data_IF_658680011120
#
_entry.id   IF_658680011120
#
_cell.length_a   1.000
_cell.length_b   1.000
_cell.length_c   1.000
_cell.angle_alpha   90.00
_cell.angle_beta   90.00
_cell.angle_gamma   90.00
#
_symmetry.space_group_name_H-M   'P 1'
#
loop_
_entity.id
_entity.type
_entity.pdbx_description
1 polymer ?
#
# COMPACT_ATOMS: atom_id res chain seq x y z
N UNK A 1 -63.56 60.84 -5.45
CA UNK A 1 -61.79 60.73 -4.97
C UNK A 1 -61.95 60.16 -4.30
N UNK A 2 -62.19 59.76 -3.33
CA UNK A 2 -61.48 58.73 -2.18
C UNK A 2 -61.02 57.57 -2.34
N UNK A 3 -61.92 57.14 -3.04
CA UNK A 3 -61.77 55.33 -3.44
C UNK A 3 -60.55 55.23 -4.00
N UNK A 4 -59.97 55.98 -5.05
CA UNK A 4 -59.14 56.13 -5.85
C UNK A 4 -58.02 56.39 -4.57
N UNK A 5 -57.86 56.92 -3.69
CA UNK A 5 -56.53 57.93 -2.69
C UNK A 5 -56.63 56.43 -1.62
N UNK A 6 -57.66 55.19 -1.33
CA UNK A 6 -57.52 54.38 -0.28
C UNK A 6 -56.90 53.46 -1.55
N UNK A 7 -57.23 53.14 -2.91
CA UNK A 7 -56.76 51.99 -3.47
C UNK A 7 -55.24 52.42 -3.84
N UNK A 8 -54.64 54.12 -3.87
CA UNK A 8 -52.96 53.98 -4.19
C UNK A 8 -52.30 53.38 -2.26
N UNK A 9 -53.01 54.21 -1.46
CA UNK A 9 -52.54 53.94 -0.14
C UNK A 9 -52.31 52.55 0.35
N UNK A 10 -53.21 51.14 -0.31
CA UNK A 10 -53.27 49.86 -0.09
C UNK A 10 -52.32 49.33 -1.27
N UNK A 11 -51.90 49.89 -2.28
CA UNK A 11 -51.06 49.08 -3.59
C UNK A 11 -49.44 49.82 -2.93
N UNK A 12 -49.36 51.34 -2.38
CA UNK A 12 -47.87 51.54 -1.54
C UNK A 12 -47.88 50.60 -0.20
N UNK A 13 -48.73 50.10 0.42
CA UNK A 13 -48.39 49.36 1.68
C UNK A 13 -48.04 47.77 1.29
N UNK A 14 -48.80 47.66 -0.13
CA UNK A 14 -48.28 45.72 -0.67
C UNK A 14 -46.76 45.62 -0.78
N UNK A 15 -46.68 46.72 -1.91
CA UNK A 15 -45.05 47.05 -2.17
C UNK A 15 -44.39 47.14 -1.19
N UNK A 16 -44.85 47.91 -0.24
CA UNK A 16 -43.64 47.95 1.05
C UNK A 16 -43.58 46.61 1.81
N UNK A 17 -44.29 46.12 1.71
CA UNK A 17 -44.36 44.62 2.76
C UNK A 17 -43.74 43.76 1.44
N UNK A 18 -43.59 44.04 -0.11
CA UNK A 18 -43.13 42.71 -0.39
C UNK A 18 -41.77 42.86 -0.48
N UNK A 19 -41.37 44.04 -0.58
CA UNK A 19 -39.91 44.78 -0.26
C UNK A 19 -39.59 44.40 0.86
N UNK A 20 -40.04 44.70 2.35
CA UNK A 20 -39.57 43.79 3.38
C UNK A 20 -39.55 42.68 3.62
N UNK A 21 -40.46 42.00 3.29
CA UNK A 21 -40.55 40.12 3.07
C UNK A 21 -39.30 39.98 2.28
N UNK A 22 -38.83 40.22 0.98
CA UNK A 22 -37.80 40.39 0.12
C UNK A 22 -36.65 40.20 0.45
N UNK A 23 -36.28 41.43 1.60
CA UNK A 23 -35.11 41.81 1.86
C UNK A 23 -34.65 40.61 3.47
N UNK A 24 -36.14 40.49 4.02
CA UNK A 24 -35.51 39.22 5.18
C UNK A 24 -35.73 37.81 4.65
N UNK A 25 -36.33 37.98 3.55
CA UNK A 25 -35.94 36.30 3.17
C UNK A 25 -34.71 36.39 2.33
N UNK A 26 -34.16 37.21 1.75
CA UNK A 26 -32.50 37.24 1.38
C UNK A 26 -31.79 36.98 2.37
N UNK A 27 -31.75 37.70 3.39
CA UNK A 27 -30.74 37.30 5.14
C UNK A 27 -30.98 36.07 5.46
N UNK A 28 -32.28 35.48 5.71
CA UNK A 28 -32.51 34.58 6.77
C UNK A 28 -32.47 33.48 6.13
N UNK A 29 -32.46 33.13 4.61
CA UNK A 29 -32.36 31.55 4.34
C UNK A 29 -31.32 31.79 3.03
N UNK A 30 -30.70 30.87 3.16
CA UNK A 30 -29.24 30.35 2.56
C UNK A 30 -30.01 29.34 0.71
N UNK A 31 -30.94 28.65 0.96
CA UNK A 31 -32.04 28.58 -0.13
C UNK A 31 -32.49 29.04 -0.91
N UNK A 32 -32.86 30.88 -0.63
CA UNK A 32 -32.90 31.77 -1.19
C UNK A 32 -32.32 32.35 -1.95
N UNK A 33 -30.93 32.45 -1.79
CA UNK A 33 -29.87 32.91 -2.32
C UNK A 33 -29.50 31.44 -3.54
N UNK A 34 -29.57 30.32 -3.15
CA UNK A 34 -29.13 29.14 -3.68
C UNK A 34 -30.35 29.07 -5.20
N UNK A 35 -31.70 29.65 -4.65
CA UNK A 35 -32.56 29.57 -5.93
C UNK A 35 -32.64 30.83 -6.79
N UNK A 36 -32.48 32.33 -6.38
CA UNK A 36 -31.78 33.12 -7.07
C UNK A 36 -30.73 33.02 -8.19
N UNK A 37 -29.91 32.36 -7.39
CA UNK A 37 -28.60 32.11 -8.05
C UNK A 37 -28.95 30.97 -9.54
N UNK A 38 -29.62 29.82 -8.81
CA UNK A 38 -30.02 28.79 -9.79
C UNK A 38 -30.59 29.70 -11.56
N UNK A 39 -31.67 30.35 -10.54
CA UNK A 39 -32.43 31.17 -11.78
C UNK A 39 -31.44 31.99 -12.50
N UNK A 40 -30.93 32.92 -12.16
CA UNK A 40 -30.22 33.85 -12.48
C UNK A 40 -28.59 33.35 -13.79
N UNK A 41 -28.53 31.59 -13.40
CA UNK A 41 -27.95 30.73 -14.03
C UNK A 41 -28.23 30.70 -15.20
N UNK A 42 -29.85 30.80 -15.44
CA UNK A 42 -30.57 30.09 -17.20
C UNK A 42 -30.31 31.39 -17.34
N UNK A 43 -30.41 32.73 -17.29
CA UNK A 43 -30.35 33.85 -17.83
C UNK A 43 -29.07 34.21 -18.14
N UNK A 44 -28.14 34.31 -17.51
CA UNK A 44 -26.74 34.47 -18.00
C UNK A 44 -26.00 33.77 -18.14
N UNK A 45 -24.88 34.35 -19.25
CA UNK A 45 -24.26 33.19 -19.84
C UNK A 45 -22.91 32.89 -19.08
N UNK A 46 -22.63 31.64 -19.35
CA UNK A 46 -22.03 30.81 -18.21
C UNK A 46 -20.61 31.27 -18.23
N UNK A 47 -20.00 32.28 -19.24
CA UNK A 47 -18.96 32.97 -19.38
C UNK A 47 -18.23 33.92 -18.19
N UNK A 48 -19.60 34.83 -17.88
CA UNK A 48 -19.76 35.67 -16.84
C UNK A 48 -19.61 35.12 -15.50
N UNK A 49 -20.22 33.86 -15.25
CA UNK A 49 -19.93 32.93 -13.55
C UNK A 49 -18.98 32.22 -13.29
N UNK A 50 -18.03 31.58 -14.94
CA UNK A 50 -16.73 31.16 -14.52
C UNK A 50 -16.07 31.99 -13.52
N UNK A 51 -15.91 33.15 -13.54
CA UNK A 51 -15.17 34.12 -12.18
C UNK A 51 -15.50 33.79 -11.10
N UNK A 52 -17.05 34.11 -10.69
CA UNK A 52 -17.87 33.65 -9.49
C UNK A 52 -17.01 33.17 -8.16
N UNK A 53 -16.68 33.32 -7.53
CA UNK A 53 -16.70 32.29 -5.82
C UNK A 53 -17.45 31.64 -5.90
N UNK A 54 -18.54 31.24 -6.29
CA UNK A 54 -19.40 30.43 -6.03
C UNK A 54 -19.21 29.10 -7.01
N UNK A 55 -18.79 29.44 -7.88
CA UNK A 55 -17.93 28.41 -9.41
C UNK A 55 -16.90 27.60 -8.97
N UNK A 56 -15.55 28.77 -8.23
CA UNK A 56 -14.69 28.48 -7.90
C UNK A 56 -14.67 27.29 -6.60
N UNK A 57 -15.54 27.64 -5.49
CA UNK A 57 -15.73 26.89 -4.65
C UNK A 57 -16.10 25.21 -5.08
N UNK A 58 -17.51 25.78 -5.80
CA UNK A 58 -18.33 24.17 -6.34
C UNK A 58 -16.78 23.26 -7.08
N UNK A 59 -15.84 23.92 -7.49
CA UNK A 59 -14.69 23.40 -8.28
C UNK A 59 -13.99 22.79 -7.52
N UNK A 60 -13.76 23.41 -6.55
CA UNK A 60 -12.40 22.95 -5.46
C UNK A 60 -13.27 22.01 -4.27
N UNK A 61 -14.69 22.12 -4.42
CA UNK A 61 -15.15 21.18 -3.85
C UNK A 61 -15.58 19.85 -4.48
N UNK A 62 -15.52 19.41 -6.23
CA UNK A 62 -15.36 18.37 -6.65
C UNK A 62 -14.15 17.79 -7.13
N UNK A 63 -13.05 18.98 -6.97
CA UNK A 63 -11.91 18.09 -7.11
C UNK A 63 -11.26 17.79 -5.73
N UNK A 64 -11.54 18.26 -4.53
CA UNK A 64 -11.30 17.83 -3.00
C UNK A 64 -12.06 16.45 -2.86
N UNK A 65 -13.35 15.96 -3.35
CA UNK A 65 -13.99 14.83 -3.43
C UNK A 65 -13.44 13.95 -4.53
N UNK A 66 -12.63 14.46 -6.00
CA UNK A 66 -11.92 13.53 -6.57
C UNK A 66 -10.96 12.92 -6.18
N UNK A 67 -9.89 14.04 -5.10
CA UNK A 67 -8.82 14.02 -4.82
C UNK A 67 -8.86 13.01 -3.18
N UNK A 68 -10.15 12.96 -2.99
CA UNK A 68 -10.40 12.29 -1.82
C UNK A 68 -10.68 10.74 -1.82
N UNK A 69 -11.41 10.58 -3.34
CA UNK A 69 -11.60 9.06 -3.77
C UNK A 69 -10.33 8.43 -4.06
N UNK A 70 -9.52 9.36 -4.33
CA UNK A 70 -8.42 8.93 -5.23
C UNK A 70 -7.04 8.25 -4.37
N UNK A 71 -6.94 9.25 -3.16
CA UNK A 71 -6.11 9.08 -1.91
C UNK A 71 -6.85 7.97 -1.40
N UNK A 72 -8.16 7.62 -1.16
CA UNK A 72 -8.88 6.01 -0.72
C UNK A 72 -8.38 5.27 -1.44
N UNK A 73 -8.56 5.31 -2.72
CA UNK A 73 -7.62 3.96 -3.41
C UNK A 73 -6.31 3.64 -3.34
N UNK A 74 -5.30 4.85 -3.53
CA UNK A 74 -3.99 4.45 -3.03
C UNK A 74 -4.06 4.61 -1.42
N UNK A 75 -4.65 4.72 -0.69
CA UNK A 75 -4.51 4.06 0.52
C UNK A 75 -4.57 2.27 0.49
N UNK A 76 -5.95 2.10 -0.11
CA UNK A 76 -6.19 1.10 -0.13
C UNK A 76 -5.23 -0.42 -0.81
N UNK A 77 -4.65 0.34 -1.82
CA UNK A 77 -3.63 -0.35 -2.16
C UNK A 77 -2.62 -0.44 -2.09
N UNK A 78 -2.33 0.55 -1.27
CA UNK A 78 -1.02 0.56 -0.67
C UNK A 78 -1.23 -0.48 0.69
N UNK A 79 -2.28 -0.90 1.31
CA UNK A 79 -2.50 -1.63 2.43
C UNK A 79 -2.55 -2.97 1.91
N UNK A 80 -2.82 -3.61 0.64
CA UNK A 80 -2.83 -4.67 -0.14
C UNK A 80 -1.88 -4.86 -0.62
N UNK A 81 -1.09 -3.92 -0.55
CA UNK A 81 0.53 -4.26 -1.39
C UNK A 81 1.31 -4.44 -0.22
N UNK A 82 1.12 -3.95 0.96
CA UNK A 82 1.96 -3.99 2.47
C UNK A 82 1.21 -5.34 2.98
N UNK A 83 0.46 -6.43 2.87
CA UNK A 83 -0.29 -7.70 3.10
C UNK A 83 0.47 -8.45 1.85
N UNK A 84 0.15 -8.59 0.55
CA UNK A 84 1.05 -9.01 0.04
C UNK A 84 2.64 -9.26 0.28
N UNK A 85 2.65 -8.34 0.81
CA UNK A 85 4.70 -8.29 0.95
C UNK A 85 4.52 -9.04 2.33
N UNK A 86 4.11 -8.52 3.23
CA UNK A 86 4.38 -9.45 4.52
C UNK A 86 3.86 -10.79 4.31
N UNK A 87 3.58 -11.13 3.50
CA UNK A 87 3.35 -12.99 2.97
C UNK A 87 4.51 -13.11 1.85
N UNK A 88 4.92 -12.61 1.38
CA UNK A 88 5.92 -12.40 0.53
C UNK A 88 7.15 -12.80 1.72
N UNK A 89 7.56 -12.14 2.47
CA UNK A 89 8.33 -12.24 3.48
C UNK A 89 8.04 -13.60 4.54
N UNK A 90 7.14 -13.75 4.76
CA UNK A 90 6.67 -14.85 5.35
C UNK A 90 7.27 -16.31 4.71
N UNK A 91 7.04 -16.19 3.55
CA UNK A 91 7.01 -17.37 2.10
C UNK A 91 9.20 -17.29 2.13
N UNK A 92 9.36 -16.31 2.01
CA UNK A 92 10.92 -16.18 2.40
C UNK A 92 11.53 -16.76 3.48
N UNK A 93 11.72 -16.12 4.52
CA UNK A 93 11.68 -17.20 6.08
C UNK A 93 11.51 -18.50 6.22
N UNK A 94 10.23 -18.81 5.35
CA UNK A 94 10.12 -20.27 5.17
C UNK A 94 10.87 -21.10 4.18
N UNK A 95 11.21 -20.47 3.17
CA UNK A 95 12.12 -21.23 2.07
C UNK A 95 13.88 -21.29 2.44
N UNK A 96 14.20 -20.30 3.38
CA UNK A 96 15.35 -20.84 4.06
C UNK A 96 15.67 -21.40 4.89
N UNK A 97 14.63 -21.18 5.48
CA UNK A 97 14.14 -22.50 6.97
C UNK A 97 14.24 -23.76 6.42
N UNK A 98 14.23 -24.00 5.38
CA UNK A 98 13.67 -25.57 4.67
C UNK A 98 15.22 -25.86 4.07
N UNK A 99 15.94 -24.79 3.28
CA UNK A 99 17.59 -24.73 2.83
C UNK A 99 17.92 -25.27 3.70
N UNK A 100 17.80 -24.71 4.94
CA UNK A 100 19.04 -25.02 5.85
C UNK A 100 18.89 -26.38 6.42
N UNK A 101 17.27 -26.65 6.62
CA UNK A 101 17.40 -28.33 6.88
C UNK A 101 17.42 -29.27 6.19
N UNK A 102 17.39 -28.68 4.54
CA UNK A 102 17.74 -30.06 3.35
C UNK A 102 19.02 -30.01 3.52
N UNK A 103 20.10 -28.55 3.16
CA UNK A 103 21.11 -29.15 3.79
C UNK A 103 22.01 -30.01 4.86
N UNK A 104 21.60 -29.42 6.28
CA UNK A 104 21.80 -30.65 7.08
C UNK A 104 21.22 -31.93 7.07
N UNK A 105 20.18 -32.66 6.51
CA UNK A 105 19.67 -33.43 6.73
C UNK A 105 20.48 -34.39 5.25
N UNK A 106 20.76 -33.73 3.93
CA UNK A 106 21.70 -34.18 3.00
C UNK A 106 23.06 -34.63 3.18
N UNK A 107 23.06 -33.92 4.14
CA UNK A 107 25.07 -33.85 4.51
C UNK A 107 24.84 -35.44 5.79
N UNK A 108 23.76 -35.82 6.19
CA UNK A 108 23.64 -36.55 7.03
C UNK A 108 24.01 -38.27 6.61
N UNK A 109 22.94 -37.79 5.55
CA UNK A 109 22.46 -39.55 4.73
C UNK A 109 23.94 -39.71 3.92
N UNK A 110 24.53 -38.44 3.19
CA UNK A 110 25.57 -38.66 2.07
C UNK A 110 26.91 -39.54 2.67
N UNK A 111 27.12 -39.43 4.22
CA UNK A 111 27.66 -40.00 4.89
C UNK A 111 27.87 -41.44 5.51
N UNK A 112 26.56 -41.78 5.29
CA UNK A 112 26.06 -43.36 5.04
C UNK A 112 26.30 -44.06 4.13
N UNK A 113 26.34 -43.96 3.01
CA UNK A 113 26.60 -44.18 1.79
C UNK A 113 27.76 -44.05 0.72
N UNK A 114 28.74 -43.09 1.11
CA UNK A 114 30.12 -42.48 0.12
C UNK A 114 31.00 -43.67 0.17
N UNK A 115 31.70 -43.63 -0.97
CA UNK A 115 33.39 -44.63 -0.79
C UNK A 115 34.02 -43.83 -0.35
N UNK A 116 34.74 -44.21 0.73
CA UNK A 116 35.41 -44.17 1.30
C UNK A 116 37.02 -43.17 0.20
N UNK A 117 37.01 -42.13 0.79
CA UNK A 117 37.91 -40.91 -0.23
C UNK A 117 37.66 -40.06 -1.50
N UNK A 118 37.12 -40.51 -2.59
CA UNK A 118 36.82 -39.70 -3.48
C UNK A 118 35.68 -39.51 -3.02
N UNK A 119 34.69 -40.03 -3.03
CA UNK A 119 32.98 -39.69 -2.36
C UNK A 119 33.35 -38.53 -1.26
N UNK A 120 33.89 -38.42 -0.50
CA UNK A 120 33.88 -37.53 0.48
C UNK A 120 34.34 -36.08 0.02
N UNK A 121 35.94 -35.66 -0.53
CA UNK A 121 36.24 -34.81 -1.56
C UNK A 121 35.12 -34.58 -2.41
N UNK A 122 34.19 -34.57 -2.85
CA UNK A 122 33.24 -34.72 -4.30
C UNK A 122 31.95 -34.12 -3.51
N UNK A 123 31.96 -35.22 -2.63
CA UNK A 123 30.65 -34.35 -1.07
C UNK A 123 30.50 -32.40 -0.86
N UNK A 124 31.99 -32.83 -0.36
CA UNK A 124 32.62 -31.80 0.40
C UNK A 124 32.29 -30.35 -0.02
N UNK A 125 32.72 -30.68 -1.96
CA UNK A 125 32.46 -29.07 -2.78
C UNK A 125 31.38 -29.32 -2.98
N UNK A 126 30.39 -30.06 -3.34
CA UNK A 126 28.99 -30.17 -3.77
C UNK A 126 28.06 -29.30 -2.79
N UNK A 127 28.76 -29.57 -1.45
CA UNK A 127 28.05 -29.03 -0.02
C UNK A 127 28.31 -27.49 -0.10
N UNK A 128 29.73 -27.53 -0.59
CA UNK A 128 30.21 -26.14 -0.66
C UNK A 128 29.55 -25.20 -1.78
N UNK A 129 29.26 -25.29 -2.87
CA UNK A 129 28.69 -25.11 -3.73
C UNK A 129 27.04 -24.85 -3.33
N UNK A 130 26.55 -25.53 -2.47
CA UNK A 130 24.94 -25.80 -2.29
C UNK A 130 24.94 -24.42 -1.32
N UNK A 131 25.81 -24.36 -0.19
CA UNK A 131 25.89 -23.33 0.60
C UNK A 131 25.72 -22.07 0.12
N UNK A 132 26.89 -22.03 -0.69
CA UNK A 132 27.27 -20.56 -1.23
C UNK A 132 26.23 -20.13 -2.11
N UNK A 133 25.43 -21.38 -3.25
CA UNK A 133 24.44 -20.94 -3.95
C UNK A 133 23.03 -20.61 -3.08
N UNK A 134 22.83 -21.63 -1.98
CA UNK A 134 22.06 -21.01 -1.06
C UNK A 134 21.84 -19.58 -0.62
N UNK A 135 23.14 -18.92 0.00
CA UNK A 135 23.86 -17.66 0.61
C UNK A 135 23.45 -16.47 -0.49
N UNK A 136 23.80 -16.71 -1.58
CA UNK A 136 23.05 -15.79 -2.24
C UNK A 136 21.87 -15.97 -3.14
N UNK A 137 20.86 -16.68 -3.20
CA UNK A 137 19.93 -17.02 -3.46
C UNK A 137 18.97 -16.10 -2.15
N UNK A 138 19.32 -15.88 -0.94
CA UNK A 138 18.60 -15.20 0.59
C UNK A 138 19.07 -13.74 0.10
N UNK A 139 20.45 -13.98 -0.65
CA UNK A 139 20.91 -11.93 -0.36
C UNK A 139 20.21 -11.26 -1.27
N UNK A 140 19.44 -12.30 -2.71
CA UNK A 140 19.17 -11.95 -4.06
C UNK A 140 17.96 -11.46 -3.21
N UNK A 141 17.51 -12.08 -2.28
CA UNK A 141 15.62 -12.47 -1.85
C UNK A 141 15.86 -10.80 -0.57
N UNK A 142 16.26 -10.84 -0.16
CA UNK A 142 16.76 -9.54 0.49
C UNK A 142 16.85 -8.37 -0.08
N UNK A 143 17.56 -8.51 -1.16
CA UNK A 143 17.59 -6.98 -1.87
C UNK A 143 16.23 -7.19 -2.84
N UNK A 144 15.52 -7.75 -3.44
CA UNK A 144 14.29 -7.87 -3.53
C UNK A 144 13.49 -6.94 -2.75
N UNK A 145 13.63 -7.51 -1.54
CA UNK A 145 12.18 -7.01 -0.14
C UNK A 145 12.75 -6.01 -0.45
N UNK A 146 13.90 -5.05 -0.37
CA UNK A 146 14.76 -3.68 0.02
C UNK A 146 14.50 -2.86 -1.02
N UNK A 147 14.45 -3.77 -2.21
CA UNK A 147 13.73 -2.33 -3.33
C UNK A 147 12.17 -2.12 -3.35
N UNK A 148 11.01 -3.39 -2.39
CA UNK A 148 9.91 -2.92 -2.31
C UNK A 148 9.80 -1.77 -1.07
N UNK A 149 11.10 -0.89 -0.62
CA UNK A 149 10.66 -0.25 0.53
C UNK A 149 10.92 -0.61 1.92
N UNK A 150 11.82 -1.92 2.28
CA UNK A 150 11.56 -2.04 3.46
C UNK A 150 13.17 -2.84 3.49
N UNK A 151 13.54 -1.78 4.54
CA UNK A 151 15.28 -2.14 5.36
C UNK A 151 14.37 -3.66 5.74
N UNK A 152 15.33 -4.39 5.57
CA UNK A 152 15.00 -5.93 5.89
C UNK A 152 16.48 -6.91 6.25
N UNK A 153 16.73 -6.73 8.18
CA UNK A 153 17.21 -7.89 8.13
C UNK A 153 16.68 -8.88 8.15
N UNK A 154 16.81 -9.73 7.57
CA UNK A 154 16.43 -11.15 7.59
C UNK A 154 17.37 -12.13 8.68
N UNK A 155 16.99 -12.14 9.94
CA UNK A 155 17.64 -13.17 10.97
C UNK A 155 18.37 -13.92 10.60
N UNK A 156 17.91 -14.93 9.54
CA UNK A 156 18.02 -16.64 9.62
C UNK A 156 19.28 -16.10 7.95
N UNK A 157 19.61 -14.46 7.51
CA UNK A 157 20.76 -14.83 6.20
C UNK A 157 22.00 -15.43 6.57
N UNK A 158 22.51 -15.06 8.23
CA UNK A 158 23.36 -15.60 8.77
C UNK A 158 23.56 -16.84 9.66
N UNK A 159 22.39 -17.55 9.41
CA UNK A 159 22.18 -18.86 9.98
C UNK A 159 22.80 -19.85 8.63
N UNK A 160 22.16 -19.46 7.58
CA UNK A 160 22.69 -20.35 6.23
C UNK A 160 24.02 -20.19 5.78
N UNK A 161 24.23 -18.38 5.45
CA UNK A 161 25.84 -18.68 5.23
C UNK A 161 26.45 -19.04 6.94
N UNK A 162 26.04 -19.26 7.49
CA UNK A 162 27.35 -19.39 8.67
C UNK A 162 27.24 -20.98 9.33
N UNK A 163 26.56 -22.03 8.55
CA UNK A 163 26.71 -23.34 8.33
C UNK A 163 27.77 -23.79 8.11
N UNK A 164 28.65 -24.76 8.89
CA UNK A 164 29.89 -24.61 9.50
C UNK A 164 29.84 -26.51 8.72
N UNK A 165 31.14 -26.34 6.99
CA UNK A 165 31.24 -27.34 6.37
C UNK A 165 32.51 -28.51 7.13
N UNK A 166 31.95 -29.56 7.59
CA UNK A 166 32.95 -30.47 8.20
C UNK A 166 33.93 -30.51 7.27
N UNK A 167 35.25 -30.99 8.05
CA UNK A 167 36.70 -31.04 7.71
C UNK A 167 36.32 -32.79 6.95
N UNK A 168 37.53 -33.18 6.26
CA UNK A 168 37.82 -34.51 5.40
C UNK A 168 37.80 -35.57 6.65
N UNK A 169 38.55 -35.23 7.89
CA UNK A 169 39.08 -35.89 8.52
C UNK A 169 37.72 -36.22 9.64
N UNK A 170 36.80 -34.85 10.23
CA UNK A 170 35.69 -35.31 10.75
C UNK A 170 34.80 -35.94 9.98
N UNK A 171 34.81 -36.09 8.56
CA UNK A 171 33.74 -37.14 7.73
C UNK A 171 34.72 -38.60 7.98
N UNK A 172 35.59 -38.66 8.01
CA UNK A 172 36.36 -40.09 8.07
C UNK A 172 36.13 -40.76 9.28
N UNK A 173 36.07 -39.92 10.53
CA UNK A 173 35.90 -40.60 11.98
C UNK A 173 34.50 -40.81 12.46
N UNK A 174 33.94 -40.42 11.45
CA UNK A 174 32.06 -39.80 11.43
C UNK A 174 31.67 -41.89 10.83
N UNK A 175 32.51 -41.84 9.54
CA UNK A 175 32.27 -42.66 8.82
C UNK A 175 32.89 -44.70 9.56
N UNK A 176 33.88 -44.31 10.14
CA UNK A 176 34.55 -44.92 11.25
C UNK A 176 33.77 -45.37 12.24
N UNK A 177 33.20 -44.49 12.50
CA UNK A 177 31.88 -45.16 14.10
C UNK A 177 30.81 -45.87 13.49
N UNK A 178 30.70 -45.54 12.33
CA UNK A 178 29.32 -46.23 11.97
C UNK A 178 29.68 -46.96 11.43
N UNK A 179 31.00 -47.73 10.55
CA UNK A 179 31.11 -49.06 10.36
C UNK A 179 31.82 -49.98 11.13
N UNK A 180 31.97 -49.97 12.52
CA UNK A 180 32.38 -50.54 13.65
C UNK A 180 31.36 -50.81 14.49
N UNK A 181 30.18 -51.36 14.00
CA UNK A 181 28.84 -51.61 14.42
C UNK A 181 28.58 -53.44 13.79
#
# INVERSE_FOLDING_TARGET
MAIFRRLRKSLWLLISLVLLILNIATIVNAKFYDFLFDMASHITPPSLLTKSKSTQVKNLRSERTALSRQNKLLVEERRVRKAKFAQAKTISKRISRRVVKTVGVNMSSIIGESIPYIGIGVILSVTASDIYDGCQTIKDTNQLLTLFGEENEIEHENEVCGMTIPSIDDVKNKIKSFGSE
#
